data_IF_239640938965
#
_entry.id   IF_239640938965
#
_cell.length_a   1.000
_cell.length_b   1.000
_cell.length_c   1.000
_cell.angle_alpha   90.00
_cell.angle_beta   90.00
_cell.angle_gamma   90.00
#
_symmetry.space_group_name_H-M   'P 1'
#
loop_
_entity.id
_entity.type
_entity.pdbx_description
1 polymer ?
#
# COMPACT_ATOMS: atom_id res chain seq x y z
N UNK A 1 7.48 -13.18 -2.93
CA UNK A 1 7.63 -13.10 -1.64
C UNK A 1 6.36 -14.09 -1.40
N UNK A 2 5.90 -14.65 -0.64
CA UNK A 2 5.13 -15.27 0.11
C UNK A 2 4.25 -14.13 0.95
N UNK A 3 2.68 -14.67 1.25
CA UNK A 3 2.05 -13.64 1.91
C UNK A 3 2.79 -13.17 3.08
N UNK A 4 3.26 -14.45 3.79
CA UNK A 4 3.79 -14.05 5.18
C UNK A 4 5.14 -13.30 4.96
N UNK A 5 6.22 -13.16 4.17
CA UNK A 5 6.94 -12.85 3.77
C UNK A 5 6.47 -11.00 3.61
N UNK A 6 5.67 -11.04 2.69
CA UNK A 6 4.52 -9.46 2.15
C UNK A 6 4.58 -8.97 4.13
N UNK A 7 3.51 -9.80 4.76
CA UNK A 7 3.21 -8.84 6.17
C UNK A 7 4.74 -9.22 7.01
N UNK A 8 5.42 -9.41 7.17
CA UNK A 8 6.34 -9.76 8.33
C UNK A 8 7.30 -8.51 7.98
N UNK A 9 7.66 -8.41 6.46
CA UNK A 9 8.63 -7.15 5.81
C UNK A 9 7.10 -6.02 6.50
N UNK A 10 5.88 -5.60 6.36
CA UNK A 10 5.39 -4.55 6.06
C UNK A 10 5.47 -3.92 7.65
N UNK A 11 5.60 -4.86 8.92
CA UNK A 11 5.31 -4.93 10.17
C UNK A 11 6.45 -4.08 10.58
N UNK A 12 7.62 -4.08 9.37
CA UNK A 12 9.66 -3.34 9.72
C UNK A 12 9.12 -2.17 9.44
N UNK A 13 7.98 -1.81 8.66
CA UNK A 13 8.17 -0.61 8.13
C UNK A 13 7.62 0.33 8.67
N UNK A 14 8.00 1.51 8.49
CA UNK A 14 6.96 3.41 9.04
C UNK A 14 6.03 2.99 8.20
N UNK A 15 5.04 3.92 8.36
CA UNK A 15 3.80 4.56 7.13
C UNK A 15 4.56 4.69 5.81
N UNK A 16 5.48 5.88 6.01
CA UNK A 16 5.84 6.37 4.72
C UNK A 16 6.89 5.17 3.80
N UNK A 17 7.52 4.46 4.87
CA UNK A 17 7.86 2.92 3.99
C UNK A 17 7.28 2.67 3.14
N UNK A 18 5.88 1.94 3.82
CA UNK A 18 4.83 1.30 3.53
C UNK A 18 4.07 2.27 2.13
N UNK A 19 4.31 3.53 2.23
CA UNK A 19 3.64 4.23 1.02
C UNK A 19 4.81 4.12 -0.08
N UNK A 20 6.09 4.18 0.28
CA UNK A 20 6.77 3.98 -0.62
C UNK A 20 6.83 2.68 -1.62
N UNK A 21 6.72 1.38 -0.74
CA UNK A 21 6.53 0.05 -1.39
C UNK A 21 5.21 0.00 -2.45
N UNK A 22 4.07 0.41 -1.58
CA UNK A 22 2.66 0.42 -2.35
C UNK A 22 3.02 1.31 -3.47
N UNK A 23 3.81 2.15 -3.74
CA UNK A 23 3.84 3.37 -5.33
C UNK A 23 5.02 2.20 -5.97
N UNK A 24 5.97 1.28 -5.45
CA UNK A 24 6.86 0.88 -6.32
C UNK A 24 5.56 -0.22 -6.98
N UNK A 25 4.77 -0.98 -5.83
CA UNK A 25 4.71 -2.54 -6.59
C UNK A 25 3.01 -2.01 -6.92
N UNK A 26 2.43 -1.26 -6.33
CA UNK A 26 1.26 -0.78 -7.11
C UNK A 26 1.28 -0.04 -8.01
N UNK A 27 2.30 0.56 -8.55
CA UNK A 27 1.88 1.79 -9.87
C UNK A 27 3.08 1.92 -10.27
N UNK A 28 4.48 1.11 -10.11
CA UNK A 28 5.64 0.89 -10.75
C UNK A 28 6.41 2.11 -10.77
N UNK A 29 6.64 2.55 -9.78
CA UNK A 29 6.67 4.11 -9.65
C UNK A 29 8.28 3.81 -9.20
N UNK A 30 9.30 4.62 -9.32
CA UNK A 30 10.27 4.95 -8.89
C UNK A 30 10.35 5.79 -7.39
N UNK A 31 10.68 5.27 -6.20
CA UNK A 31 10.62 6.31 -5.27
C UNK A 31 12.05 7.06 -4.66
N UNK A 32 12.44 8.14 -4.61
CA UNK A 32 13.56 8.73 -3.82
C UNK A 32 13.46 9.61 -2.82
N UNK A 33 14.30 9.20 -2.21
CA UNK A 33 14.04 10.68 -0.99
C UNK A 33 15.10 11.59 -1.30
N UNK A 34 13.84 12.77 -1.28
CA UNK A 34 14.45 13.76 -1.24
C UNK A 34 14.45 14.70 0.01
N UNK A 35 15.66 15.62 -0.14
CA UNK A 35 15.94 16.11 1.38
C UNK A 35 16.07 17.96 0.89
N UNK A 36 15.23 18.18 2.05
CA UNK A 36 14.54 19.72 1.95
C UNK A 36 15.22 20.14 3.24
N UNK A 37 15.16 21.56 3.53
CA UNK A 37 15.27 22.42 4.71
C UNK A 37 14.67 22.04 5.62
N UNK A 38 13.30 21.80 5.65
CA UNK A 38 12.41 21.54 6.55
C UNK A 38 12.35 19.92 6.74
N UNK A 39 13.12 19.10 6.11
CA UNK A 39 12.93 17.60 6.21
C UNK A 39 13.47 16.48 5.31
N UNK A 40 12.92 15.71 5.11
CA UNK A 40 12.76 14.55 3.86
C UNK A 40 11.67 14.10 3.61
N UNK A 41 10.96 14.16 1.99
CA UNK A 41 9.81 14.28 1.67
C UNK A 41 10.31 12.72 0.73
N UNK A 42 9.57 11.46 0.50
CA UNK A 42 9.67 10.73 -0.36
C UNK A 42 9.08 11.76 -1.42
N UNK A 43 9.41 11.50 -2.60
CA UNK A 43 8.96 11.85 -3.63
C UNK A 43 9.09 10.74 -5.25
N UNK A 44 8.36 11.04 -5.97
CA UNK A 44 8.16 9.70 -7.03
C UNK A 44 8.52 10.31 -8.38
N UNK A 45 9.21 9.88 -9.48
CA UNK A 45 8.95 10.76 -10.51
C UNK A 45 7.99 10.00 -11.57
N UNK A 46 7.02 10.82 -12.39
CA UNK A 46 6.08 10.66 -13.09
C UNK A 46 5.95 11.79 -14.48
N UNK A 47 6.49 10.81 -15.97
CA UNK A 47 6.66 11.78 -16.84
C UNK A 47 7.76 12.80 -16.76
N UNK A 48 8.73 12.62 -15.97
CA UNK A 48 9.76 13.44 -15.53
C UNK A 48 9.67 14.82 -14.94
N UNK A 49 8.29 15.20 -14.43
CA UNK A 49 8.21 15.20 -12.97
C UNK A 49 8.23 14.43 -11.69
N UNK A 50 9.12 15.75 -11.03
CA UNK A 50 9.22 14.99 -9.29
C UNK A 50 7.59 15.60 -8.52
N UNK A 51 7.40 14.82 -7.94
CA UNK A 51 5.94 14.95 -7.49
C UNK A 51 6.09 14.12 -5.67
N UNK A 52 5.44 15.00 -4.60
CA UNK A 52 5.33 14.39 -3.52
C UNK A 52 4.49 12.78 -3.36
N UNK A 53 5.00 12.25 -3.27
CA UNK A 53 4.73 10.18 -3.10
C UNK A 53 3.23 10.61 -1.49
N UNK A 54 1.86 10.34 -2.15
CA UNK A 54 0.66 10.32 -1.45
C UNK A 54 0.66 9.60 -0.11
N UNK A 55 -0.09 9.82 0.91
CA UNK A 55 -0.05 8.92 1.90
C UNK A 55 -1.13 7.98 1.65
N UNK A 56 -0.67 7.11 1.29
CA UNK A 56 -1.56 5.84 0.96
C UNK A 56 -2.10 4.61 2.25
N UNK A 57 -1.39 4.73 2.98
CA UNK A 57 -1.49 3.79 4.24
C UNK A 57 -2.47 5.08 4.98
N UNK A 58 -2.34 6.15 5.07
CA UNK A 58 -3.40 6.87 5.88
C UNK A 58 -4.49 7.77 5.90
N UNK A 59 -4.42 7.75 4.16
CA UNK A 59 -5.76 8.87 3.49
C UNK A 59 -6.39 7.82 2.67
N UNK A 60 -7.78 7.64 3.08
CA UNK A 60 -8.32 6.96 2.49
C UNK A 60 -8.47 6.92 1.02
N UNK A 61 -8.86 8.05 0.70
CA UNK A 61 -8.91 8.73 -0.52
C UNK A 61 -7.87 8.17 -1.16
N UNK A 62 -7.10 8.34 -1.57
CA UNK A 62 -5.34 7.62 -2.16
C UNK A 62 -5.55 6.41 -1.64
N UNK A 63 -6.28 5.61 -0.87
CA UNK A 63 -5.81 3.75 -0.70
C UNK A 63 -6.80 3.12 -2.06
N UNK A 64 -7.50 4.31 -2.08
CA UNK A 64 -8.58 3.59 -2.75
C UNK A 64 -8.18 3.71 -4.81
N UNK A 65 -6.90 4.44 -4.55
CA UNK A 65 -6.25 4.39 -5.91
C UNK A 65 -5.27 3.63 -6.04
N UNK A 66 -5.06 2.50 -5.32
CA UNK A 66 -4.19 1.39 -5.09
C UNK A 66 -4.90 -0.14 -5.75
N UNK A 67 -6.34 -0.19 -5.37
CA UNK A 67 -7.31 -0.69 -6.09
C UNK A 67 -7.29 -0.48 -7.11
N UNK A 68 -7.09 -1.43 -7.97
CA UNK A 68 -8.17 -1.30 -9.65
C UNK A 68 -9.15 -2.00 -9.74
N UNK A 69 -10.28 -1.00 -10.29
CA UNK A 69 -11.54 -1.06 -10.78
C UNK A 69 -12.23 -2.53 -11.25
N UNK A 70 -11.01 -3.51 -11.87
CA UNK A 70 -11.09 -4.52 -12.43
C UNK A 70 -11.08 -5.92 -11.04
N UNK A 71 -10.93 -5.79 -10.59
CA UNK A 71 -10.47 -6.36 -9.39
C UNK A 71 -11.43 -6.72 -7.80
N UNK A 72 -11.93 -7.93 -7.83
CA UNK A 72 -12.79 -8.20 -6.24
C UNK A 72 -11.91 -7.83 -5.43
N UNK A 73 -12.70 -6.81 -4.92
CA UNK A 73 -12.25 -5.87 -3.43
C UNK A 73 -13.56 -6.33 -2.58
N UNK A 74 -12.93 -6.99 -1.67
CA UNK A 74 -13.71 -7.29 -0.47
C UNK A 74 -13.10 -6.43 0.78
N UNK A 75 -13.67 -5.55 1.70
CA UNK A 75 -13.14 -4.93 3.01
C UNK A 75 -14.33 -4.75 4.33
N UNK A 76 -14.30 -5.30 5.17
CA UNK A 76 -15.17 -5.74 6.18
C UNK A 76 -14.59 -5.06 7.86
N UNK A 77 -15.21 -5.43 8.99
CA UNK A 77 -14.76 -5.17 10.30
C UNK A 77 -14.73 -6.32 11.20
N UNK A 78 -13.70 -6.97 11.26
CA UNK A 78 -13.58 -8.13 12.85
C UNK A 78 -13.14 -7.42 13.83
N UNK A 79 -13.48 -7.64 14.93
CA UNK A 79 -12.74 -7.60 16.60
C UNK A 79 -12.34 -6.12 16.85
N UNK A 80 -12.52 -5.34 16.28
CA UNK A 80 -11.72 -3.82 16.15
C UNK A 80 -10.90 -3.61 15.02
N UNK A 81 -10.55 -4.39 14.01
CA UNK A 81 -9.60 -4.14 13.16
C UNK A 81 -10.30 -4.29 11.43
N UNK A 82 -9.63 -3.33 10.85
CA UNK A 82 -10.42 -3.76 9.24
C UNK A 82 -9.55 -4.61 8.59
N UNK A 83 -10.49 -5.45 7.82
CA UNK A 83 -10.38 -6.71 7.21
C UNK A 83 -10.55 -6.45 5.34
N UNK A 84 -9.20 -6.47 4.88
CA UNK A 84 -9.43 -6.32 3.14
C UNK A 84 -8.77 -7.62 2.51
N UNK A 85 -9.62 -7.92 1.44
CA UNK A 85 -8.66 -8.72 0.47
C UNK A 85 -9.42 -8.38 -1.19
N UNK A 86 -8.47 -8.15 -1.92
CA UNK A 86 -8.13 -8.18 -3.83
C UNK A 86 -7.81 -9.17 -3.95
N UNK A 87 -8.96 -10.00 -5.22
CA UNK A 87 -8.46 -10.80 -6.43
C UNK A 87 -9.13 -12.52 -5.80
N UNK A 88 -8.51 -12.40 -4.38
CA UNK A 88 -9.09 -13.55 -3.81
C UNK A 88 -9.72 -14.03 -2.86
N UNK A 89 -11.38 -14.46 -3.38
CA UNK A 89 -11.98 -14.96 -2.09
C UNK A 89 -11.46 -15.98 -0.70
N UNK A 90 -11.14 -15.24 -0.02
CA UNK A 90 -10.85 -15.76 1.06
C UNK A 90 -9.18 -15.27 1.85
N UNK A 91 -8.40 -14.50 1.45
CA UNK A 91 -7.68 -14.14 1.35
C UNK A 91 -7.67 -12.58 2.15
N UNK A 92 -7.73 -12.88 3.82
CA UNK A 92 -8.39 -11.65 4.60
C UNK A 92 -7.20 -11.01 5.21
N UNK A 93 -6.79 -9.61 4.63
CA UNK A 93 -5.71 -8.97 6.00
C UNK A 93 -6.20 -8.30 6.79
N UNK A 94 -5.65 -8.61 7.94
CA UNK A 94 -6.13 -7.41 8.84
C UNK A 94 -5.37 -5.86 9.56
N UNK A 95 -5.74 -5.30 9.48
CA UNK A 95 -4.93 -3.70 9.75
C UNK A 95 -5.97 -3.25 10.94
N UNK A 96 -5.09 -2.02 11.88
CA UNK A 96 -5.79 -1.47 12.22
C UNK A 96 -6.84 0.02 11.75
N UNK A 97 -6.44 0.30 10.53
CA UNK A 97 -7.40 1.06 9.35
C UNK A 97 -7.66 0.80 8.43
N UNK A 98 -8.53 1.05 7.83
CA UNK A 98 -8.68 0.91 6.32
C UNK A 98 -8.12 0.73 4.98
N UNK A 99 -7.27 1.98 5.21
CA UNK A 99 -6.13 2.70 4.40
C UNK A 99 -5.13 1.88 4.30
N UNK A 100 -4.76 0.99 5.30
CA UNK A 100 -3.42 0.14 5.17
C UNK A 100 -4.06 -1.37 5.43
N UNK A 101 -5.05 -1.44 5.43
CA UNK A 101 -5.52 -3.12 4.95
C UNK A 101 -5.73 -3.23 3.62
N UNK A 102 -6.76 -1.59 3.25
CA UNK A 102 -6.62 -1.72 1.68
C UNK A 102 -4.89 -2.14 0.92
N UNK A 103 -4.00 -1.10 1.29
CA UNK A 103 -2.79 -1.31 1.08
C UNK A 103 -2.09 -2.46 0.73
N UNK A 104 -2.40 -3.63 2.19
CA UNK A 104 -1.41 -4.64 2.09
C UNK A 104 -2.08 -5.61 1.43
N UNK A 105 -3.51 -5.47 1.36
CA UNK A 105 -4.37 -5.96 0.32
C UNK A 105 -3.47 -6.55 -0.62
N UNK A 106 -3.45 -5.12 -1.13
CA UNK A 106 -3.32 -4.63 -2.76
C UNK A 106 -1.86 -4.86 -3.07
N UNK A 107 -0.50 -5.09 -2.00
CA UNK A 107 0.57 -5.56 -1.77
C UNK A 107 0.79 -7.01 -2.14
N UNK A 108 -0.26 -7.90 -1.18
CA UNK A 108 -0.17 -9.35 -1.49
C UNK A 108 -0.72 -9.57 -2.80
N UNK A 109 -1.42 -9.20 -2.91
CA UNK A 109 -1.88 -9.83 -4.98
C UNK A 109 -1.59 -9.44 -5.91
N UNK A 110 -0.19 -8.32 -5.43
CA UNK A 110 0.64 -8.07 -6.55
C UNK A 110 1.96 -9.03 -6.68
N UNK A 111 2.41 -9.36 -5.64
CA UNK A 111 3.92 -9.56 -5.17
C UNK A 111 3.56 -11.72 -5.23
N UNK A 112 2.50 -12.04 -4.49
CA UNK A 112 2.39 -13.08 -4.48
C UNK A 112 1.48 -13.80 -5.51
N UNK A 113 2.16 -14.50 -6.72
CA UNK A 113 1.55 -14.84 -8.25
C UNK A 113 1.07 -16.53 -6.92
N UNK A 114 -0.30 -16.68 -6.94
CA UNK A 114 -0.82 -17.96 -6.94
C UNK A 114 -2.07 -17.81 -7.87
#
# INVERSE_FOLDING_TARGET
MTRDEVVAKWETLTPRERDAWVAEVAFGKTVERERRPNGSISVFTDVGIRQALPYYTTDISAAWAVVNTSDRFDIGGFGGDVTASLGHPGWYVSAPTAPEAICLAALIARITKE
#
